data_IF_002399432276
#
_entry.id   IF_002399432276
#
_cell.length_a   1.000
_cell.length_b   1.000
_cell.length_c   1.000
_cell.angle_alpha   90.00
_cell.angle_beta   90.00
_cell.angle_gamma   90.00
#
_symmetry.space_group_name_H-M   'P 1'
#
loop_
_entity.id
_entity.type
_entity.pdbx_description
1 polymer ?
#
# COMPACT_ATOMS: atom_id res chain seq x y z
N UNK A 1 18.73 1.97 21.92
CA UNK A 1 19.22 3.71 22.63
C UNK A 1 20.76 3.31 22.13
N UNK A 2 21.76 2.41 22.15
CA UNK A 2 23.07 2.70 22.10
C UNK A 2 23.59 2.33 20.97
N UNK A 3 22.89 1.91 19.86
CA UNK A 3 23.21 1.66 18.73
C UNK A 3 23.29 3.47 17.93
N UNK A 4 21.85 4.01 18.14
CA UNK A 4 21.21 5.21 17.88
C UNK A 4 21.79 6.17 18.39
N UNK A 5 22.68 6.40 19.49
CA UNK A 5 23.26 7.65 19.97
C UNK A 5 22.42 8.70 20.83
N UNK A 6 21.44 7.92 20.64
CA UNK A 6 20.06 8.86 21.15
C UNK A 6 19.95 8.71 22.63
N UNK A 7 19.80 9.96 23.65
CA UNK A 7 19.27 9.57 25.02
C UNK A 7 17.99 9.26 24.99
N UNK A 8 17.76 8.74 26.43
CA UNK A 8 16.58 7.84 27.01
C UNK A 8 15.00 8.91 26.90
N UNK A 9 15.12 10.23 26.92
CA UNK A 9 14.45 10.92 27.19
C UNK A 9 14.08 11.92 25.46
N UNK A 10 14.88 11.51 24.53
CA UNK A 10 14.39 11.88 23.08
C UNK A 10 13.76 10.57 22.40
N UNK A 11 14.44 9.47 23.19
CA UNK A 11 13.86 8.11 22.70
C UNK A 11 12.36 8.60 22.91
N UNK A 12 11.63 8.62 24.32
CA UNK A 12 10.69 8.77 25.21
C UNK A 12 9.49 9.51 23.89
N UNK A 13 10.65 11.09 23.70
CA UNK A 13 9.79 11.92 23.13
C UNK A 13 9.16 11.94 21.69
N UNK A 14 10.05 10.95 20.91
CA UNK A 14 9.87 10.28 19.43
C UNK A 14 9.09 9.29 19.72
N UNK A 15 9.42 8.40 20.51
CA UNK A 15 8.17 7.43 20.25
C UNK A 15 6.57 8.00 20.76
N UNK A 16 6.37 8.97 21.48
CA UNK A 16 5.21 9.56 21.78
C UNK A 16 4.68 10.19 20.74
N UNK A 17 5.88 11.27 19.88
CA UNK A 17 5.32 11.53 18.58
C UNK A 17 4.88 10.78 17.49
N UNK A 18 5.69 9.62 17.55
CA UNK A 18 5.41 8.26 16.68
C UNK A 18 3.89 7.46 16.64
N UNK A 19 3.87 7.35 17.93
CA UNK A 19 2.26 6.77 18.17
C UNK A 19 1.41 7.76 17.89
N UNK A 20 1.25 9.19 18.08
CA UNK A 20 -0.07 9.84 17.83
C UNK A 20 0.29 10.14 16.09
N UNK A 21 1.29 9.93 15.35
CA UNK A 21 1.10 9.57 14.05
C UNK A 21 0.17 8.75 13.65
N UNK A 22 1.14 7.63 14.11
CA UNK A 22 -0.20 5.89 13.95
C UNK A 22 -0.99 5.85 14.45
N UNK A 23 -1.49 6.44 15.30
CA UNK A 23 -3.09 6.40 15.99
C UNK A 23 -4.37 6.83 14.39
N UNK A 24 -3.49 7.64 13.87
CA UNK A 24 -4.16 8.36 12.58
C UNK A 24 -5.01 7.24 11.64
N UNK A 25 -3.74 5.96 11.94
CA UNK A 25 -3.66 4.63 11.32
C UNK A 25 -4.28 3.78 11.62
N UNK A 26 -4.92 3.64 12.92
CA UNK A 26 -5.48 2.56 13.41
C UNK A 26 -4.36 1.96 14.01
N UNK A 27 -3.23 2.27 13.93
CA UNK A 27 -1.84 0.98 14.21
C UNK A 27 -1.46 1.85 16.10
N UNK A 28 -0.57 0.68 16.16
CA UNK A 28 0.02 1.10 17.83
C UNK A 28 1.44 0.75 17.78
N UNK A 29 2.13 0.94 19.00
CA UNK A 29 3.69 -0.08 19.24
C UNK A 29 3.34 -1.06 19.94
N UNK A 30 3.45 -1.40 19.97
CA UNK A 30 3.46 -2.99 21.36
C UNK A 30 4.34 -3.42 21.74
N UNK A 31 5.06 -3.59 22.65
CA UNK A 31 6.07 -3.93 23.46
C UNK A 31 6.20 -5.47 24.11
N UNK A 32 7.20 -6.33 22.96
CA UNK A 32 7.03 -7.55 23.15
C UNK A 32 8.41 -8.00 24.61
N UNK A 33 7.59 -8.39 25.81
CA UNK A 33 9.12 -8.82 26.38
C UNK A 33 10.14 -9.71 25.69
N UNK A 34 11.61 -9.28 25.97
CA UNK A 34 12.41 -9.98 25.17
C UNK A 34 12.60 -9.88 23.56
N UNK A 35 11.35 -9.33 22.92
CA UNK A 35 11.56 -9.10 21.26
C UNK A 35 12.09 -7.86 20.97
N UNK A 36 11.70 -6.69 21.77
CA UNK A 36 12.04 -5.45 21.68
C UNK A 36 10.24 -4.54 20.88
N UNK A 37 9.78 -3.93 20.45
CA UNK A 37 8.86 -3.11 19.58
C UNK A 37 8.42 -3.47 18.40
N UNK A 38 7.33 -3.81 17.97
CA UNK A 38 6.80 -4.51 17.40
C UNK A 38 5.18 -3.38 16.90
N UNK A 39 4.81 -3.44 15.34
CA UNK A 39 3.93 -2.75 14.95
C UNK A 39 3.00 -3.70 15.15
N UNK A 40 1.55 -3.19 15.64
CA UNK A 40 0.42 -3.84 16.20
C UNK A 40 -0.57 -3.00 15.02
N UNK A 41 -1.81 -3.56 14.68
CA UNK A 41 -2.54 -3.24 13.62
C UNK A 41 -2.82 -4.41 12.05
N UNK A 42 -3.77 -3.74 11.30
CA UNK A 42 -4.33 -4.71 10.13
C UNK A 42 -2.47 -4.33 9.05
N UNK A 43 -2.32 -5.47 8.30
CA UNK A 43 -2.06 -5.01 7.49
C UNK A 43 -2.25 -4.00 5.91
N UNK A 44 -3.05 -3.91 6.23
CA UNK A 44 -3.94 -2.57 5.01
C UNK A 44 -3.71 -1.52 5.87
N UNK A 45 -3.76 -1.11 7.00
CA UNK A 45 -3.48 0.04 7.49
C UNK A 45 -1.89 0.26 7.97
N UNK A 46 -1.12 -0.69 8.18
CA UNK A 46 0.83 -0.63 8.03
C UNK A 46 1.18 -0.51 6.98
N UNK A 47 0.49 -1.24 5.50
CA UNK A 47 0.83 -0.62 3.99
C UNK A 47 0.75 0.98 3.84
N UNK A 48 -0.25 1.58 4.41
CA UNK A 48 -0.61 2.87 4.14
C UNK A 48 0.07 3.82 4.93
N UNK A 49 0.37 3.49 5.92
CA UNK A 49 1.41 4.05 7.10
C UNK A 49 2.61 4.13 6.41
N UNK A 50 3.15 3.24 5.86
CA UNK A 50 4.35 3.13 5.37
C UNK A 50 4.35 3.67 3.75
N UNK A 51 3.60 3.84 3.03
CA UNK A 51 3.63 4.33 1.85
C UNK A 51 3.89 6.44 1.81
N UNK A 52 2.45 6.25 2.81
CA UNK A 52 2.34 7.81 3.03
C UNK A 52 4.00 8.50 3.95
N UNK A 53 4.66 7.46 4.79
CA UNK A 53 5.82 8.10 5.97
C UNK A 53 6.96 7.56 6.14
N UNK A 54 7.06 5.92 5.26
CA UNK A 54 8.38 5.45 5.45
C UNK A 54 8.76 5.05 4.15
N UNK A 55 8.00 5.13 2.91
CA UNK A 55 8.34 4.43 1.64
C UNK A 55 9.53 5.05 0.63
N UNK A 56 9.65 6.13 0.80
CA UNK A 56 10.91 7.26 0.54
C UNK A 56 11.97 6.49 0.94
N UNK A 57 11.70 6.47 2.47
CA UNK A 57 13.36 5.90 3.32
C UNK A 57 13.59 4.51 2.99
N UNK A 58 12.26 3.62 3.34
CA UNK A 58 12.55 2.00 3.00
C UNK A 58 13.34 1.45 1.73
N UNK A 59 12.50 2.35 0.79
CA UNK A 59 12.36 1.95 -0.58
C UNK A 59 13.31 2.16 -1.72
N UNK A 60 14.04 3.42 -1.21
CA UNK A 60 15.19 4.13 -2.06
C UNK A 60 15.75 3.26 -3.09
N UNK A 61 16.64 2.60 -2.69
CA UNK A 61 17.73 1.76 -2.71
C UNK A 61 17.20 0.25 -2.33
N UNK A 62 15.61 -0.25 -2.72
CA UNK A 62 15.34 -1.37 -2.90
C UNK A 62 15.47 -1.88 -4.11
N UNK A 63 16.43 -3.33 -4.32
CA UNK A 63 16.46 -3.77 -5.41
C UNK A 63 14.86 -4.63 -5.97
N UNK A 64 14.43 -3.63 -7.08
CA UNK A 64 13.29 -3.75 -7.77
C UNK A 64 13.68 -5.02 -8.68
N UNK A 65 12.61 -6.10 -8.96
CA UNK A 65 12.62 -7.29 -9.71
C UNK A 65 12.12 -6.36 -11.41
N UNK A 66 13.48 -6.50 -12.42
CA UNK A 66 13.06 -6.33 -13.71
C UNK A 66 12.22 -6.55 -14.60
N UNK A 67 12.14 -8.02 -14.44
CA UNK A 67 10.64 -8.67 -15.04
C UNK A 67 9.57 -8.31 -14.48
N UNK A 68 9.36 -7.82 -13.36
CA UNK A 68 8.08 -7.55 -12.96
C UNK A 68 7.54 -5.78 -13.08
N UNK A 69 9.23 -5.35 -13.35
CA UNK A 69 8.92 -3.50 -13.53
C UNK A 69 8.97 -3.30 -15.34
N UNK A 70 9.63 -4.15 -16.42
CA UNK A 70 9.00 -4.39 -17.55
C UNK A 70 7.55 -4.57 -17.84
N UNK A 71 6.82 -5.73 -16.82
CA UNK A 71 5.46 -5.84 -17.13
C UNK A 71 4.60 -4.54 -17.08
N UNK A 72 5.05 -4.14 -15.78
CA UNK A 72 3.92 -3.03 -15.54
C UNK A 72 4.26 -1.57 -16.28
N UNK A 73 5.62 -1.66 -16.84
CA UNK A 73 6.14 0.07 -17.76
C UNK A 73 5.42 -0.17 -19.11
N UNK A 74 4.80 -1.57 -19.44
CA UNK A 74 4.68 -2.23 -20.98
C UNK A 74 3.16 -1.69 -20.79
N UNK A 75 2.34 -2.42 -19.59
CA UNK A 75 1.20 -2.63 -19.64
C UNK A 75 0.26 -1.27 -19.41
N UNK A 76 1.25 -0.42 -18.38
CA UNK A 76 0.79 1.42 -17.97
C UNK A 76 1.10 1.95 -19.55
N UNK A 77 2.20 1.81 -20.16
CA UNK A 77 2.05 2.61 -21.64
C UNK A 77 1.26 2.88 -22.64
N UNK A 78 0.42 1.02 -22.53
CA UNK A 78 -0.77 0.75 -23.08
C UNK A 78 -1.83 1.80 -22.65
N UNK A 79 -2.15 1.67 -21.34
CA UNK A 79 -3.38 2.42 -20.89
C UNK A 79 -2.96 3.92 -20.88
N UNK A 80 -1.66 4.95 -21.35
CA UNK A 80 -1.38 6.04 -21.37
C UNK A 80 -1.97 6.40 -20.12
N UNK A 81 -1.18 5.92 -19.04
CA UNK A 81 -1.71 6.57 -17.56
C UNK A 81 -0.54 7.88 -17.22
N UNK A 82 -0.97 8.83 -16.54
CA UNK A 82 0.12 9.85 -16.38
C UNK A 82 1.16 9.09 -15.15
N UNK A 83 2.61 9.45 -15.73
CA UNK A 83 3.78 9.34 -14.86
C UNK A 83 3.26 8.92 -13.76
N UNK A 84 3.10 10.42 -13.08
CA UNK A 84 2.93 9.97 -11.61
C UNK A 84 1.74 9.03 -10.57
N UNK A 85 0.96 8.78 -11.82
CA UNK A 85 0.30 7.58 -11.85
C UNK A 85 0.72 5.93 -11.84
N UNK A 86 1.51 5.91 -12.86
CA UNK A 86 2.46 4.87 -13.20
C UNK A 86 3.54 4.85 -11.81
N UNK A 87 4.07 5.76 -11.65
CA UNK A 87 5.33 5.69 -10.55
C UNK A 87 4.61 5.46 -9.08
N UNK A 88 3.16 5.44 -8.95
CA UNK A 88 2.22 5.18 -7.75
C UNK A 88 2.19 3.91 -7.76
N UNK A 89 1.86 3.66 -8.90
CA UNK A 89 1.24 1.98 -8.99
C UNK A 89 2.47 1.01 -8.86
N UNK A 90 3.66 1.40 -9.25
CA UNK A 90 4.98 0.76 -9.29
C UNK A 90 5.37 1.20 -7.48
N UNK A 91 5.00 1.88 -6.65
CA UNK A 91 5.57 1.43 -5.34
C UNK A 91 4.32 1.03 -4.58
N UNK A 92 3.51 1.27 -4.93
CA UNK A 92 2.50 0.07 -4.46
C UNK A 92 2.78 -1.12 -4.60
N UNK A 93 2.65 -1.69 -5.96
CA UNK A 93 2.90 -3.20 -6.36
C UNK A 93 4.18 -3.49 -6.00
N UNK A 94 5.62 -2.48 -5.62
CA UNK A 94 6.96 -2.97 -4.94
C UNK A 94 6.14 -3.47 -3.46
N UNK A 95 5.99 -2.41 -2.56
CA UNK A 95 5.34 -2.74 -1.20
C UNK A 95 4.64 -4.24 -1.37
N UNK A 96 3.94 -4.11 -2.12
CA UNK A 96 2.65 -5.94 -2.10
C UNK A 96 3.28 -6.96 -1.83
N UNK A 97 4.52 -6.38 -2.92
CA UNK A 97 5.22 -8.10 -3.42
C UNK A 97 6.02 -7.90 -2.17
N UNK A 98 6.84 -7.29 -1.53
CA UNK A 98 7.76 -7.24 -0.31
C UNK A 98 6.85 -7.92 0.66
N UNK A 99 6.02 -7.52 1.02
CA UNK A 99 5.33 -7.81 2.41
C UNK A 99 4.60 -9.12 1.99
N UNK A 100 3.86 -9.60 0.80
CA UNK A 100 3.19 -10.42 0.34
C UNK A 100 4.11 -11.69 0.59
N UNK A 101 5.55 -11.89 -0.30
CA UNK A 101 6.28 -12.59 -0.44
C UNK A 101 6.84 -13.00 1.63
N UNK A 102 7.08 -11.92 2.14
CA UNK A 102 7.59 -12.11 3.92
C UNK A 102 6.65 -12.37 4.57
N UNK A 103 5.37 -12.78 3.90
CA UNK A 103 4.54 -13.49 4.84
C UNK A 103 3.14 -12.31 5.53
N UNK A 104 3.32 -11.08 4.99
CA UNK A 104 2.62 -10.31 5.52
C UNK A 104 1.19 -9.74 4.95
N UNK A 105 0.35 -10.51 4.57
CA UNK A 105 -0.85 -10.49 3.55
C UNK A 105 -1.81 -10.00 4.40
N UNK A 106 -2.63 -8.85 3.25
CA UNK A 106 -3.88 -8.37 3.65
C UNK A 106 -5.03 -9.72 3.75
N UNK A 107 -5.28 -9.61 4.70
CA UNK A 107 -6.29 -10.73 5.04
C UNK A 107 -8.04 -10.16 5.03
N UNK A 108 -8.00 -8.63 4.83
CA UNK A 108 -9.49 -8.31 4.58
C UNK A 108 -9.53 -6.86 4.45
N UNK A 109 -10.29 -6.71 3.25
CA UNK A 109 -10.45 -4.99 2.57
C UNK A 109 -11.88 -4.73 3.18
N UNK A 110 -11.76 -3.25 3.95
CA UNK A 110 -13.54 -2.60 4.20
C UNK A 110 -14.08 -3.07 2.95
N UNK A 111 -15.39 -3.11 3.19
CA UNK A 111 -16.49 -3.69 2.04
C UNK A 111 -16.66 -3.16 1.02
N UNK A 112 -16.69 -1.03 1.31
CA UNK A 112 -16.69 -0.96 0.35
C UNK A 112 -15.26 -0.63 -1.14
N UNK A 113 -14.63 -1.00 -0.83
CA UNK A 113 -13.30 -1.41 -1.47
C UNK A 113 -13.59 -2.66 -2.27
N UNK A 114 -14.25 -3.79 -1.66
CA UNK A 114 -14.94 -4.17 -2.90
C UNK A 114 -15.49 -4.83 -3.79
N UNK A 115 -16.24 -3.27 -3.94
CA UNK A 115 -16.84 -2.56 -4.89
C UNK A 115 -16.22 -2.58 -5.90
N UNK A 116 -15.08 -1.98 -6.05
CA UNK A 116 -14.02 -1.82 -6.74
C UNK A 116 -13.75 -2.69 -7.76
N UNK A 117 -13.97 -4.07 -7.76
CA UNK A 117 -13.64 -4.75 -8.34
C UNK A 117 -14.54 -5.52 -9.75
N UNK A 118 -15.85 -4.76 -9.56
CA UNK A 118 -17.08 -4.59 -10.58
C UNK A 118 -16.32 -3.42 -11.80
N UNK A 119 -15.50 -2.49 -11.14
CA UNK A 119 -15.03 -1.57 -12.60
C UNK A 119 -14.53 -2.19 -13.29
N UNK A 120 -14.34 -1.55 -14.77
CA UNK A 120 -13.98 -2.19 -15.97
C UNK A 120 -11.99 -1.47 -15.99
N UNK A 121 -11.81 -0.58 -14.83
CA UNK A 121 -10.39 -0.71 -14.93
C UNK A 121 -9.78 -1.31 -14.48
N UNK A 122 -10.74 -1.95 -13.46
CA UNK A 122 -9.73 -3.40 -12.22
C UNK A 122 -9.43 -4.59 -13.46
N UNK A 123 -9.90 -4.85 -14.31
CA UNK A 123 -9.66 -6.04 -15.06
C UNK A 123 -8.32 -5.51 -15.39
N UNK A 124 -7.85 -4.53 -15.91
CA UNK A 124 -6.81 -4.22 -16.22
C UNK A 124 -5.39 -4.78 -15.17
N UNK A 125 -5.67 -4.34 -13.99
CA UNK A 125 -5.07 -4.62 -12.71
C UNK A 125 -4.88 -6.22 -12.37
N UNK A 126 -6.02 -7.22 -12.50
CA UNK A 126 -6.14 -7.65 -12.38
C UNK A 126 -5.68 -9.57 -13.05
N UNK A 127 -5.66 -8.95 -14.32
CA UNK A 127 -4.75 -9.45 -15.49
C UNK A 127 -3.12 -9.52 -15.16
N UNK A 128 -2.53 -8.18 -15.56
CA UNK A 128 -1.36 -7.80 -15.06
C UNK A 128 -0.83 -8.68 -14.12
N UNK A 129 -1.48 -8.27 -12.52
CA UNK A 129 -0.75 -8.94 -11.43
C UNK A 129 -0.73 -10.46 -11.78
N UNK A 130 -2.18 -11.23 -12.00
CA UNK A 130 -2.03 -12.77 -12.70
C UNK A 130 -0.72 -13.37 -13.54
N UNK A 131 -0.93 -12.53 -14.45
CA UNK A 131 0.42 -12.48 -15.77
C UNK A 131 1.82 -12.36 -14.46
N UNK A 132 2.30 -11.55 -13.91
CA UNK A 132 3.18 -11.47 -13.21
C UNK A 132 3.28 -12.61 -12.14
N UNK A 133 2.30 -12.98 -11.72
CA UNK A 133 2.19 -14.80 -10.58
C UNK A 133 2.64 -15.81 -10.94
N UNK A 134 1.76 -15.61 -12.38
CA UNK A 134 2.61 -16.76 -12.88
C UNK A 134 3.79 -17.11 -13.10
N UNK A 135 4.79 -16.13 -13.30
CA UNK A 135 6.16 -16.39 -13.20
C UNK A 135 6.43 -16.59 -12.41
N UNK A 136 6.27 -16.11 -11.18
CA UNK A 136 6.23 -16.60 -9.72
C UNK A 136 5.99 -17.72 -9.14
N UNK A 137 5.02 -18.77 -9.71
CA UNK A 137 4.10 -19.64 -9.68
C UNK A 137 3.14 -18.98 -7.97
N UNK A 138 3.13 -18.33 -7.70
CA UNK A 138 2.44 -17.58 -6.38
C UNK A 138 1.05 -17.34 -6.91
N UNK A 139 0.06 -17.35 -6.06
CA UNK A 139 -1.41 -16.90 -6.29
C UNK A 139 -2.06 -15.35 -5.44
N UNK A 140 -1.79 -14.64 -5.86
CA UNK A 140 -2.21 -12.91 -5.33
C UNK A 140 -3.55 -13.01 -5.25
N UNK A 141 -3.81 -12.88 -3.56
CA UNK A 141 -5.71 -12.64 -3.12
C UNK A 141 -6.27 -11.76 -3.94
N UNK A 142 -7.40 -11.95 -3.48
CA UNK A 142 -7.76 -10.10 -4.49
C UNK A 142 -8.09 -9.10 -3.19
N UNK A 143 -7.58 -8.65 -2.10
CA UNK A 143 -7.41 -8.15 -1.22
C UNK A 143 -5.90 -7.50 -1.49
N UNK A 144 -5.15 -8.04 -2.18
CA UNK A 144 -3.53 -7.61 -2.73
C UNK A 144 -4.00 -6.87 -3.43
N UNK A 145 -4.74 -7.66 -4.52
CA UNK A 145 -4.68 -6.58 -6.00
C UNK A 145 -5.86 -5.72 -6.06
N UNK A 146 -6.91 -5.16 -4.85
CA UNK A 146 -8.01 -4.42 -4.46
C UNK A 146 -6.92 -3.21 -3.99
N UNK A 147 -6.06 -3.55 -3.02
CA UNK A 147 -4.77 -2.58 -2.76
C UNK A 147 -4.09 -1.93 -3.61
N UNK A 148 -3.21 -2.82 -4.71
CA UNK A 148 -2.54 -1.97 -6.07
C UNK A 148 -3.48 -1.43 -6.63
N UNK A 149 -4.79 -1.97 -6.68
CA UNK A 149 -5.50 -0.53 -7.67
C UNK A 149 -6.18 0.55 -6.92
N UNK A 150 -5.64 1.01 -6.25
CA UNK A 150 -5.80 2.18 -5.66
C UNK A 150 -5.27 3.66 -6.61
N UNK A 151 -4.30 3.39 -6.21
CA UNK A 151 -3.84 4.66 -7.43
C UNK A 151 -4.06 4.97 -8.56
N UNK A 152 -4.59 3.81 -9.64
CA UNK A 152 -5.21 3.74 -10.25
C UNK A 152 -6.41 4.95 -10.28
N UNK A 153 -7.24 4.48 -9.81
CA UNK A 153 -8.44 4.90 -8.91
C UNK A 153 -8.37 6.85 -8.00
N UNK A 154 -7.28 7.26 -7.72
CA UNK A 154 -6.71 8.06 -7.32
C UNK A 154 -6.87 8.12 -6.01
N UNK A 155 -7.15 6.79 -5.15
CA UNK A 155 -7.17 6.53 -4.15
C UNK A 155 -5.84 6.53 -3.51
N UNK A 156 -5.24 7.44 -2.86
CA UNK A 156 -3.81 7.41 -1.87
C UNK A 156 -3.84 7.16 -0.40
N UNK A 157 -4.82 7.51 0.29
CA UNK A 157 -4.68 8.04 2.06
C UNK A 157 -6.13 7.67 2.47
N UNK A 158 -6.24 7.30 3.49
CA UNK A 158 -7.65 7.23 4.56
C UNK A 158 -8.43 8.01 3.97
N UNK A 159 -8.03 9.84 3.93
CA UNK A 159 -9.10 10.17 3.87
C UNK A 159 -9.29 10.58 2.23
N UNK A 160 -8.80 10.24 1.61
CA UNK A 160 -9.60 9.87 0.07
C UNK A 160 -10.52 8.78 0.06
N UNK A 161 -10.45 8.15 0.89
CA UNK A 161 -11.77 7.11 1.07
C UNK A 161 -13.03 7.91 1.64
N UNK A 162 -12.95 8.85 2.48
CA UNK A 162 -14.65 10.02 2.64
C UNK A 162 -14.96 10.20 1.10
N UNK A 163 -13.81 10.88 0.47
CA UNK A 163 -14.30 11.53 -1.12
C UNK A 163 -14.67 11.01 -2.12
N UNK A 164 -14.80 9.44 -2.01
CA UNK A 164 -15.06 8.31 -2.91
C UNK A 164 -16.50 8.61 -2.67
N UNK A 165 -17.70 9.16 -1.78
CA UNK A 165 -18.30 9.36 -1.75
C UNK A 165 -19.66 10.59 -2.33
N UNK A 166 -18.39 11.67 -2.52
CA UNK A 166 -19.01 12.33 -3.50
C UNK A 166 -18.21 12.29 -5.26
N UNK A 167 -17.38 11.63 -4.78
CA UNK A 167 -17.45 11.09 -6.75
C UNK A 167 -18.62 10.34 -7.66
N UNK A 168 -18.88 9.16 -6.37
CA UNK A 168 -20.51 8.68 -6.88
C UNK A 168 -21.56 9.62 -7.14
N UNK A 169 -21.98 10.51 -6.45
CA UNK A 169 -22.71 11.59 -6.39
C UNK A 169 -22.57 12.42 -7.98
N UNK A 170 -21.02 12.71 -8.08
CA UNK A 170 -21.33 13.38 -9.37
C UNK A 170 -21.13 12.92 -10.53
N UNK A 171 -21.22 11.44 -10.31
CA UNK A 171 -21.17 10.74 -11.70
C UNK A 171 -23.31 10.10 -11.74
N UNK A 172 -23.68 10.10 -10.95
CA UNK A 172 -25.69 10.16 -10.98
C UNK A 172 -25.41 11.78 -11.10
N UNK A 173 -25.31 12.84 -11.27
CA UNK A 173 -25.78 14.24 -11.55
C UNK A 173 -25.34 14.67 -13.18
N UNK A 174 -24.64 14.24 -13.82
CA UNK A 174 -24.28 14.33 -15.21
C UNK A 174 -25.71 14.06 -16.04
N UNK A 175 -26.57 15.25 -16.12
CA UNK A 175 -28.10 14.57 -17.29
C UNK A 175 -27.18 14.02 -18.79
#
# INVERSE_FOLDING_TARGET
AYEMNIGRSTLISDLKKLRQTMEKYELEIVGKTSKGLALGGSELNIRKFVMENLFGSIYQNYPQDELMLGKIHEAMAEKNFEESTQKMFENYMTLMFDRFLTGHVITRMPEKYYNLVSRNSFSFVDELIDDISKEFYIEIPIEEKIFVFLPIIGMRTPADSKNMYSIELDEKIRP
#
